data_IF_590791608076
#
_entry.id   IF_590791608076
#
_cell.length_a   1.000
_cell.length_b   1.000
_cell.length_c   1.000
_cell.angle_alpha   90.00
_cell.angle_beta   90.00
_cell.angle_gamma   90.00
#
_symmetry.space_group_name_H-M   'P 1'
#
loop_
_entity.id
_entity.type
_entity.pdbx_description
1 polymer ?
#
# COMPACT_ATOMS: atom_id res chain seq x y z
N UNK A 1 22.16 -16.00 -19.70
CA UNK A 1 20.88 -15.83 -20.32
C UNK A 1 20.13 -14.54 -18.68
N UNK A 2 20.18 -13.31 -19.25
CA UNK A 2 20.34 -12.36 -18.45
C UNK A 2 18.55 -11.62 -19.45
N UNK A 3 18.03 -11.92 -18.21
CA UNK A 3 16.40 -10.88 -18.52
C UNK A 3 16.27 -10.10 -18.20
N UNK A 4 16.46 -8.95 -17.95
CA UNK A 4 16.26 -7.96 -17.10
C UNK A 4 15.58 -7.40 -18.41
N UNK A 5 13.85 -7.46 -17.65
CA UNK A 5 12.76 -6.74 -17.76
C UNK A 5 12.69 -5.47 -17.43
N UNK A 6 13.37 -4.11 -18.40
CA UNK A 6 13.31 -2.91 -17.71
C UNK A 6 11.80 -2.22 -18.04
N UNK A 7 11.11 -2.20 -17.24
CA UNK A 7 9.62 -1.48 -17.64
C UNK A 7 10.63 -0.04 -17.49
N UNK A 8 10.58 0.23 -18.32
CA UNK A 8 10.30 1.86 -18.79
C UNK A 8 10.94 2.42 -20.29
N UNK A 9 10.20 2.46 -21.13
CA UNK A 9 10.21 3.50 -22.29
C UNK A 9 8.86 3.68 -22.75
N UNK A 10 8.27 4.50 -22.25
CA UNK A 10 7.10 5.60 -23.19
C UNK A 10 6.66 5.85 -22.13
N UNK A 11 6.40 7.50 -21.79
CA UNK A 11 6.26 8.41 -22.84
C UNK A 11 6.62 9.66 -22.26
N UNK A 12 6.69 10.78 -23.91
CA UNK A 12 8.20 11.49 -23.89
C UNK A 12 7.01 12.94 -23.07
N UNK A 13 8.00 13.92 -22.77
CA UNK A 13 7.20 15.47 -22.53
C UNK A 13 6.02 15.91 -23.05
N UNK A 14 5.23 16.88 -22.35
CA UNK A 14 4.57 17.62 -22.82
C UNK A 14 4.32 18.48 -21.54
N UNK A 15 4.65 20.14 -21.25
CA UNK A 15 4.65 20.75 -20.26
C UNK A 15 3.58 21.87 -20.64
N UNK A 16 2.16 21.30 -20.32
CA UNK A 16 0.81 22.03 -20.31
C UNK A 16 1.11 23.04 -19.29
N UNK A 17 1.10 24.46 -19.38
CA UNK A 17 1.00 25.46 -18.28
C UNK A 17 -0.39 25.40 -18.04
N UNK A 18 -0.76 25.05 -17.10
CA UNK A 18 -2.07 25.07 -16.45
C UNK A 18 -2.40 26.26 -15.42
N UNK A 19 -2.73 27.37 -16.52
CA UNK A 19 -3.64 28.57 -15.83
C UNK A 19 -4.12 27.87 -14.54
N UNK A 20 -4.24 27.85 -13.01
CA UNK A 20 -5.58 27.61 -12.57
C UNK A 20 -6.25 28.69 -12.59
N UNK A 21 -7.45 28.76 -12.87
CA UNK A 21 -9.05 29.48 -13.05
C UNK A 21 -9.43 29.59 -11.30
N UNK A 22 -8.83 30.07 -10.14
CA UNK A 22 -9.70 29.88 -9.20
C UNK A 22 -10.99 30.36 -9.56
N UNK A 23 -12.21 29.46 -9.55
CA UNK A 23 -13.20 29.46 -9.27
C UNK A 23 -14.45 29.41 -8.01
N UNK A 24 -14.22 30.55 -7.17
CA UNK A 24 -14.58 31.30 -6.20
C UNK A 24 -15.89 30.23 -5.64
N UNK A 25 -16.61 29.91 -6.45
CA UNK A 25 -17.88 28.81 -5.80
C UNK A 25 -17.69 27.44 -5.56
N UNK A 26 -16.81 26.77 -6.05
CA UNK A 26 -16.37 25.56 -5.38
C UNK A 26 -16.21 25.06 -3.34
N UNK A 27 -17.23 24.58 -3.22
CA UNK A 27 -16.94 24.55 -1.78
C UNK A 27 -15.47 24.18 -1.37
N UNK A 28 -15.31 24.19 -0.15
CA UNK A 28 -13.73 24.53 0.11
C UNK A 28 -13.70 22.75 0.17
N UNK A 29 -12.96 21.89 -0.38
CA UNK A 29 -13.24 20.75 0.41
C UNK A 29 -12.67 20.55 1.96
N UNK A 30 -13.48 20.35 2.61
CA UNK A 30 -14.07 19.81 4.07
C UNK A 30 -12.40 18.82 4.54
N UNK A 31 -11.25 18.81 5.05
CA UNK A 31 -10.06 18.03 5.02
C UNK A 31 -10.01 16.84 5.19
N UNK A 32 -11.36 16.30 5.47
CA UNK A 32 -11.66 14.42 5.51
C UNK A 32 -11.77 13.98 4.11
N UNK A 33 -11.96 14.93 2.81
CA UNK A 33 -12.18 14.29 1.61
C UNK A 33 -10.57 15.11 0.98
N UNK A 34 -9.98 15.52 1.03
CA UNK A 34 -8.88 16.12 0.84
C UNK A 34 -7.29 15.11 0.27
N UNK A 35 -7.48 14.50 -1.11
CA UNK A 35 -6.26 13.55 -1.71
C UNK A 35 -5.16 14.44 -1.64
N UNK A 36 -4.14 13.21 -2.18
CA UNK A 36 -2.90 13.73 -1.79
C UNK A 36 -2.47 14.73 -2.56
N UNK A 37 -3.30 15.26 -3.67
CA UNK A 37 -2.57 16.92 -4.09
C UNK A 37 -2.74 17.93 -3.22
N UNK A 38 -3.45 17.43 -1.83
CA UNK A 38 -4.14 18.44 -1.29
C UNK A 38 -2.86 18.80 0.16
N UNK A 39 -2.01 17.43 -0.01
CA UNK A 39 -0.94 17.11 0.97
C UNK A 39 -1.33 16.09 1.94
N UNK A 40 -2.53 15.95 1.88
CA UNK A 40 -3.52 14.93 2.85
C UNK A 40 -2.98 13.50 2.21
N UNK A 41 -2.11 12.88 3.13
CA UNK A 41 -1.83 11.22 3.08
C UNK A 41 -3.27 10.16 3.79
N UNK A 42 -3.42 9.49 3.41
CA UNK A 42 -4.39 8.96 3.73
C UNK A 42 -3.33 7.51 4.55
N UNK A 43 -4.50 7.09 5.78
CA UNK A 43 -3.91 5.94 6.50
C UNK A 43 -4.25 4.62 6.14
N UNK A 44 -3.34 4.12 5.83
CA UNK A 44 -3.61 2.59 4.40
C UNK A 44 -3.18 1.49 5.79
N UNK A 45 -4.14 0.09 5.89
CA UNK A 45 -3.69 -1.05 6.11
C UNK A 45 -4.10 -1.48 4.86
N UNK A 46 -3.25 -2.95 4.23
CA UNK A 46 -3.42 -3.57 3.15
C UNK A 46 -3.82 -4.88 3.83
N UNK A 47 -4.55 -5.79 3.34
CA UNK A 47 -5.03 -7.57 3.93
C UNK A 47 -5.18 -7.88 2.39
N UNK A 48 -3.92 -8.48 1.99
CA UNK A 48 -3.72 -9.33 0.69
C UNK A 48 -3.52 -10.63 0.72
N UNK A 49 -4.00 -11.95 -0.37
CA UNK A 49 -3.71 -12.99 -0.43
C UNK A 49 -2.52 -13.08 -1.28
N UNK A 50 -1.65 -12.03 -1.19
CA UNK A 50 -0.55 -12.23 -1.97
C UNK A 50 0.24 -14.02 -1.95
N UNK A 51 0.87 -14.25 -3.19
CA UNK A 51 1.04 -15.83 -2.82
C UNK A 51 0.21 -16.32 -3.29
N UNK A 52 -0.89 -16.60 -2.95
CA UNK A 52 -2.39 -17.07 -3.40
C UNK A 52 -1.71 -17.37 -4.74
N UNK A 53 -3.61 -17.81 -5.15
CA UNK A 53 -3.84 -18.44 -6.16
C UNK A 53 -3.37 -18.26 -7.28
N UNK A 54 -3.65 -16.73 -7.29
CA UNK A 54 -2.69 -15.53 -8.90
C UNK A 54 -1.97 -15.27 -8.43
N UNK A 55 -1.34 -14.26 -9.50
CA UNK A 55 -0.56 -13.11 -9.55
C UNK A 55 -0.63 -11.68 -9.69
N UNK A 56 -1.98 -11.51 -9.80
CA UNK A 56 -2.50 -9.74 -9.14
C UNK A 56 -2.04 -9.09 -7.93
N UNK A 57 -2.13 -9.76 -6.77
CA UNK A 57 -2.03 -9.28 -5.38
C UNK A 57 0.02 -8.54 -5.46
N UNK A 58 0.32 -9.37 -6.27
CA UNK A 58 2.34 -9.13 -6.91
C UNK A 58 2.28 -7.63 -7.37
N UNK A 59 1.28 -7.74 -8.55
CA UNK A 59 0.97 -6.30 -9.38
C UNK A 59 0.12 -5.12 -8.45
N UNK A 60 -0.58 -5.14 -7.67
CA UNK A 60 -1.10 -4.23 -6.95
C UNK A 60 -0.12 -3.85 -5.77
N UNK A 61 0.39 -5.00 -5.16
CA UNK A 61 1.86 -4.18 -4.61
C UNK A 61 2.53 -3.48 -4.39
N UNK A 62 3.13 -3.87 -6.26
CA UNK A 62 4.20 -3.03 -6.67
C UNK A 62 3.56 -1.71 -7.44
N UNK A 63 2.11 -2.10 -7.47
CA UNK A 63 1.73 -0.78 -8.05
C UNK A 63 0.94 0.42 -6.76
N UNK A 64 1.24 -0.01 -5.20
CA UNK A 64 1.01 0.37 -3.91
C UNK A 64 2.61 1.32 -3.65
N UNK A 65 3.52 0.34 -4.13
CA UNK A 65 4.66 1.17 -3.41
C UNK A 65 5.17 1.90 -4.54
N UNK A 66 4.48 1.82 -6.03
CA UNK A 66 4.79 3.28 -6.59
C UNK A 66 4.16 4.46 -6.01
N UNK A 67 3.14 4.39 -5.43
CA UNK A 67 2.25 5.56 -4.56
C UNK A 67 2.71 5.42 -3.18
N UNK A 68 4.01 4.54 -2.51
CA UNK A 68 3.99 4.78 -1.28
C UNK A 68 4.08 6.30 -1.13
N UNK A 69 4.34 7.04 -1.62
CA UNK A 69 5.16 8.63 -1.57
C UNK A 69 3.68 9.55 -1.04
N UNK A 70 2.97 9.14 -1.19
CA UNK A 70 1.61 9.58 -1.22
C UNK A 70 0.41 9.16 -0.51
N UNK A 71 0.65 8.16 0.39
CA UNK A 71 0.19 7.18 1.53
C UNK A 71 1.02 6.92 3.01
N UNK A 72 0.21 6.88 3.29
CA UNK A 72 0.42 6.31 5.00
C UNK A 72 0.28 5.05 5.88
N UNK A 73 1.26 4.30 5.31
CA UNK A 73 1.33 2.96 5.04
C UNK A 73 1.43 2.30 6.58
N UNK A 74 0.45 1.79 7.53
CA UNK A 74 0.19 1.87 8.66
C UNK A 74 0.72 -0.05 8.92
N UNK A 75 0.51 -1.09 8.08
CA UNK A 75 0.36 -2.05 7.70
C UNK A 75 0.14 -2.72 6.09
N UNK A 76 0.87 -4.20 6.03
CA UNK A 76 0.88 -4.55 5.07
C UNK A 76 0.77 -6.55 5.58
N UNK A 77 -0.41 -7.02 5.09
CA UNK A 77 -0.65 -8.07 5.93
C UNK A 77 -1.17 -9.18 5.31
N UNK A 78 -0.12 -10.25 5.14
CA UNK A 78 -0.11 -11.24 4.34
C UNK A 78 -1.35 -12.14 4.80
N UNK A 79 -2.74 -12.65 4.16
CA UNK A 79 -3.26 -13.39 4.96
C UNK A 79 -4.04 -14.60 3.51
N UNK A 80 -3.56 -15.22 2.80
CA UNK A 80 -4.15 -15.97 2.11
C UNK A 80 -4.66 -17.30 2.11
N UNK A 81 -6.09 -17.57 1.98
CA UNK A 81 -5.87 -19.49 2.31
C UNK A 81 -4.72 -20.02 0.82
N UNK A 82 -4.51 -21.11 1.45
CA UNK A 82 -2.99 -21.33 0.92
C UNK A 82 -1.85 -21.29 0.97
N UNK A 83 -0.93 -20.85 -0.24
CA UNK A 83 0.48 -21.20 0.20
C UNK A 83 1.42 -20.00 0.46
N UNK A 84 0.74 -18.85 -0.25
CA UNK A 84 1.57 -17.51 0.06
C UNK A 84 1.70 -17.11 1.23
N UNK A 85 2.73 -16.26 2.07
CA UNK A 85 3.13 -15.95 2.90
C UNK A 85 3.75 -14.57 2.97
N UNK A 86 4.26 -13.98 4.57
CA UNK A 86 4.55 -12.60 5.09
C UNK A 86 6.21 -12.50 3.84
N UNK A 87 6.46 -13.30 3.48
CA UNK A 87 7.69 -13.59 2.96
C UNK A 87 7.79 -13.30 1.27
N UNK A 88 6.49 -13.59 0.77
CA UNK A 88 6.14 -13.17 -0.68
C UNK A 88 5.92 -11.81 -0.69
N UNK A 89 5.19 -10.90 0.26
CA UNK A 89 5.44 -9.25 0.31
C UNK A 89 6.52 -8.62 0.99
N UNK A 90 7.42 -9.20 1.67
CA UNK A 90 8.94 -8.86 1.87
C UNK A 90 9.73 -9.24 0.72
N UNK A 91 9.76 -9.91 -0.34
CA UNK A 91 10.27 -10.52 -1.52
C UNK A 91 9.88 -9.48 -2.41
N UNK A 92 8.48 -8.43 -2.12
CA UNK A 92 8.14 -7.48 -3.49
C UNK A 92 9.14 -6.24 -2.34
N UNK A 93 8.84 -6.38 -0.99
CA UNK A 93 9.49 -4.87 -0.41
C UNK A 93 11.41 -4.69 -1.23
N UNK A 94 11.79 -6.08 -0.86
CA UNK A 94 13.05 -6.16 -1.72
C UNK A 94 13.46 -5.51 -3.20
N UNK A 95 12.45 -6.24 -3.65
CA UNK A 95 12.49 -5.12 -5.29
C UNK A 95 12.15 -4.20 -5.38
N UNK A 96 11.56 -3.38 -4.50
CA UNK A 96 11.52 -1.77 -4.06
C UNK A 96 12.29 -1.24 -3.80
N UNK A 97 13.44 -2.28 -2.87
CA UNK A 97 14.33 -1.42 -2.34
C UNK A 97 15.29 -1.41 -3.33
N UNK A 98 15.96 -1.87 -4.38
CA UNK A 98 16.84 -1.80 -5.32
C UNK A 98 16.21 -0.36 -6.02
N UNK A 99 14.69 0.15 -6.24
CA UNK A 99 14.35 0.94 -7.03
C UNK A 99 14.39 2.48 -6.00
N UNK A 100 14.38 2.28 -4.35
CA UNK A 100 14.54 3.55 -3.81
C UNK A 100 15.06 4.55 -3.79
N UNK A 101 16.10 4.55 -4.07
CA UNK A 101 17.02 5.40 -4.41
C UNK A 101 16.90 6.18 -5.72
N UNK A 102 16.15 5.37 -6.53
CA UNK A 102 15.74 6.29 -7.76
C UNK A 102 13.98 7.02 -7.49
N UNK A 103 13.30 6.26 -6.96
CA UNK A 103 12.23 6.88 -6.63
C UNK A 103 12.48 8.09 -5.24
N UNK A 104 13.30 7.83 -4.52
CA UNK A 104 13.26 8.79 -3.45
C UNK A 104 13.81 10.34 -4.56
N UNK A 105 14.82 9.98 -5.10
CA UNK A 105 15.22 11.38 -6.12
C UNK A 105 14.02 12.22 -6.86
N UNK A 106 13.16 11.63 -7.28
CA UNK A 106 12.11 11.71 -7.76
C UNK A 106 11.08 12.49 -6.71
N UNK A 107 10.56 12.07 -5.67
CA UNK A 107 9.92 12.64 -5.10
C UNK A 107 10.11 12.23 -3.63
N UNK A 108 9.89 13.14 -2.71
CA UNK A 108 9.74 12.99 -1.40
C UNK A 108 8.60 12.13 -0.44
N UNK A 109 8.83 11.89 0.45
CA UNK A 109 7.88 10.86 1.21
C UNK A 109 7.73 9.55 0.63
N UNK A 110 8.48 8.81 -0.07
CA UNK A 110 9.00 7.31 -0.12
C UNK A 110 8.95 6.72 1.34
N UNK A 111 8.24 6.07 1.82
CA UNK A 111 8.98 4.94 3.02
C UNK A 111 10.30 4.24 2.39
N UNK A 112 11.62 4.42 3.42
CA UNK A 112 12.47 3.77 3.48
C UNK A 112 11.94 2.21 3.68
N UNK A 113 12.78 0.94 2.90
CA UNK A 113 12.28 -0.28 2.34
C UNK A 113 12.26 -1.17 4.06
N UNK A 114 13.54 -0.33 5.12
CA UNK A 114 12.80 -1.46 6.57
C UNK A 114 11.68 -0.74 6.98
N UNK A 115 11.30 0.63 6.75
CA UNK A 115 9.84 0.33 7.62
C UNK A 115 8.64 0.22 6.75
N UNK A 116 8.97 -0.09 5.68
CA UNK A 116 7.88 -1.20 5.05
C UNK A 116 8.15 -2.54 6.13
N UNK A 117 9.35 -3.58 5.44
CA UNK A 117 9.61 -4.61 5.95
C UNK A 117 9.02 -4.71 7.65
N UNK A 118 9.56 -3.76 8.52
CA UNK A 118 9.02 -3.40 9.77
C UNK A 118 7.31 -3.70 10.03
N UNK A 119 6.52 -3.11 9.03
CA UNK A 119 4.80 -2.76 9.04
C UNK A 119 4.04 -4.69 8.38
N UNK A 120 5.29 -4.99 7.49
CA UNK A 120 4.81 -6.31 7.39
C UNK A 120 4.32 -7.60 8.12
N UNK A 121 3.47 -8.38 7.98
CA UNK A 121 2.99 -8.66 8.85
C UNK A 121 2.37 -10.26 8.20
N UNK A 122 2.69 -11.26 9.00
CA UNK A 122 1.32 -12.40 8.85
C UNK A 122 -0.53 -12.33 9.47
N UNK A 123 -0.88 -12.91 8.54
CA UNK A 123 -2.74 -12.61 8.79
C UNK A 123 -2.65 -14.33 9.18
N UNK A 124 -4.25 -14.89 8.70
CA UNK A 124 -4.83 -15.91 8.83
C UNK A 124 -4.43 -16.56 7.29
N UNK A 125 -4.02 -17.71 7.66
CA UNK A 125 -3.39 -19.13 6.29
C UNK A 125 -4.81 -19.76 6.21
N UNK A 126 -5.60 -19.61 6.83
CA UNK A 126 -6.87 -20.68 6.69
C UNK A 126 -8.11 -20.28 6.23
N UNK A 127 -8.75 -20.71 5.56
CA UNK A 127 -10.11 -20.77 5.03
C UNK A 127 -10.88 -20.38 6.23
N UNK A 128 -11.90 -19.32 6.48
CA UNK A 128 -12.87 -18.51 7.59
C UNK A 128 -13.13 -19.97 7.89
N UNK A 129 -13.55 -20.69 9.29
CA UNK A 129 -14.54 -20.95 9.80
C UNK A 129 -15.93 -20.90 9.63
N UNK A 130 -16.92 -21.31 9.99
CA UNK A 130 -18.70 -20.89 10.17
C UNK A 130 -18.47 -19.71 11.10
N UNK A 131 -18.04 -20.12 12.27
CA UNK A 131 -17.89 -18.83 13.03
C UNK A 131 -17.40 -17.76 12.97
N UNK A 132 -16.59 -17.32 11.74
CA UNK A 132 -15.99 -16.45 11.29
C UNK A 132 -15.15 -15.83 11.56
N UNK A 133 -14.33 -16.28 12.78
CA UNK A 133 -13.27 -16.24 13.11
C UNK A 133 -12.61 -17.49 14.35
N UNK A 134 -11.28 -17.42 14.22
CA UNK A 134 -10.60 -18.62 15.10
C UNK A 134 -9.85 -17.82 16.09
N UNK A 135 -8.97 -17.69 15.88
CA UNK A 135 -7.31 -16.83 17.04
C UNK A 135 -7.17 -15.91 16.21
N UNK A 136 -6.58 -14.67 17.07
CA UNK A 136 -5.61 -13.68 16.48
C UNK A 136 -4.58 -13.98 15.96
N UNK A 137 -3.94 -13.20 15.16
CA UNK A 137 -2.77 -13.24 14.23
C UNK A 137 -2.15 -12.05 14.59
N UNK A 138 -0.82 -11.89 14.03
CA UNK A 138 0.30 -10.72 13.63
C UNK A 138 -0.45 -9.47 13.70
N UNK A 139 -1.67 -9.69 12.46
CA UNK A 139 -2.27 -9.06 11.01
C UNK A 139 -3.38 -8.35 12.23
N UNK A 140 -3.99 -8.96 12.65
CA UNK A 140 -5.35 -8.77 12.88
C UNK A 140 -4.92 -7.47 14.79
N UNK A 141 -4.30 -8.37 15.53
CA UNK A 141 -3.58 -7.55 16.43
C UNK A 141 -3.03 -6.42 16.15
N UNK A 142 -2.51 -6.21 15.07
CA UNK A 142 -1.60 -4.92 14.45
C UNK A 142 -2.78 -3.91 13.78
N UNK A 143 -3.65 -4.23 12.72
CA UNK A 143 -4.69 -3.80 12.86
C UNK A 143 -5.62 -3.14 13.95
N UNK A 144 -5.51 -3.74 14.95
CA UNK A 144 -6.34 -2.94 16.40
C UNK A 144 -5.81 -2.27 16.84
N UNK A 145 -4.13 -2.48 16.86
CA UNK A 145 -3.42 -1.22 17.21
C UNK A 145 -3.11 -0.09 16.34
N UNK A 146 -3.43 -0.01 15.11
CA UNK A 146 -3.73 0.77 14.36
C UNK A 146 -4.84 1.83 14.58
N UNK A 147 -6.19 0.78 14.55
CA UNK A 147 -7.15 1.40 14.49
C UNK A 147 -7.25 2.34 15.85
N UNK A 148 -6.54 1.56 16.64
CA UNK A 148 -6.57 2.41 18.51
C UNK A 148 -5.91 3.53 18.26
N UNK A 149 -5.11 3.97 17.64
CA UNK A 149 -4.37 4.93 17.74
C UNK A 149 -4.98 6.10 18.08
N UNK A 150 -4.37 6.98 18.25
CA UNK A 150 -4.49 8.65 18.29
C UNK A 150 -4.79 9.46 17.68
N UNK A 151 -5.09 8.96 16.59
CA UNK A 151 -5.39 9.94 14.89
C UNK A 151 -6.71 9.86 14.70
N UNK A 152 -6.64 11.35 14.52
CA UNK A 152 -8.08 11.68 14.30
C UNK A 152 -8.58 11.01 12.57
N UNK A 153 -7.29 11.09 11.68
CA UNK A 153 -7.75 10.59 10.25
C UNK A 153 -8.11 8.99 10.49
N UNK A 154 -9.28 8.57 9.57
CA UNK A 154 -9.90 7.08 9.09
C UNK A 154 -8.41 6.83 9.00
N UNK A 155 -8.87 5.39 9.94
CA UNK A 155 -8.15 4.10 9.20
C UNK A 155 -8.53 3.57 7.73
N UNK A 156 -8.36 3.58 6.26
CA UNK A 156 -8.47 2.73 5.54
C UNK A 156 -7.60 1.42 5.60
N UNK A 157 -9.01 0.36 5.26
CA UNK A 157 -8.26 -1.44 5.53
C UNK A 157 -8.60 -1.53 3.84
N UNK A 158 -7.87 -1.98 3.32
CA UNK A 158 -7.57 -2.03 1.51
C UNK A 158 -7.81 -3.54 2.03
N UNK A 159 -8.89 -4.50 1.36
CA UNK A 159 -9.07 -6.08 1.64
C UNK A 159 -8.88 -6.33 0.10
N UNK A 160 -7.62 -7.25 -0.13
CA UNK A 160 -7.75 -7.72 -1.85
C UNK A 160 -7.68 -9.48 -1.86
N UNK A 161 -8.02 -10.19 -0.63
CA UNK A 161 -8.03 -11.65 -0.29
C UNK A 161 -9.48 -11.22 0.49
N UNK A 162 -9.85 -12.58 1.04
CA UNK A 162 -10.71 -13.03 1.90
C UNK A 162 -11.01 -12.54 2.94
N UNK A 163 -12.13 -12.40 3.54
CA UNK A 163 -12.43 -12.11 4.92
C UNK A 163 -12.40 -13.30 6.18
#
# INVERSE_FOLDING_TARGET
>A
MTSSLRILNLVAAGAIGVVAQSNPTAPAFDGEHAGALAGHRHRVVVSTDIGGTDPDDFQSMVHLLLHADVLDLEGLIASPPGPGRKEDLLRVIRCYAGDFPALQARAAGYPAPEKLAAIAMQGETEVAPYAGVRRSTEGSEWLIRCARRADPRPLRVLVWGGL
#
